data_IF_122670180357
#
_entry.id   IF_122670180357
#
_cell.length_a   1.000
_cell.length_b   1.000
_cell.length_c   1.000
_cell.angle_alpha   90.00
_cell.angle_beta   90.00
_cell.angle_gamma   90.00
#
_symmetry.space_group_name_H-M   'P 1'
#
loop_
_entity.id
_entity.type
_entity.pdbx_description
1 polymer ?
#
# COMPACT_ATOMS: atom_id res chain seq x y z
N UNK A 1 58.38 -14.43 70.66
CA UNK A 1 58.88 -13.48 70.85
C UNK A 1 57.26 -13.19 70.61
N UNK A 2 57.01 -12.03 71.81
CA UNK A 2 57.25 -11.19 72.96
C UNK A 2 56.06 -10.59 73.47
N UNK A 3 55.32 -11.26 74.71
CA UNK A 3 55.65 -9.99 75.88
C UNK A 3 55.24 -8.68 75.72
N UNK A 4 54.74 -8.06 76.25
CA UNK A 4 53.40 -8.35 77.52
C UNK A 4 52.60 -6.70 77.82
N UNK A 5 51.64 -6.96 78.86
CA UNK A 5 51.29 -6.17 79.85
C UNK A 5 51.23 -4.81 80.21
N UNK A 6 50.75 -3.99 80.30
CA UNK A 6 49.94 -4.58 81.44
C UNK A 6 48.94 -2.70 81.76
N UNK A 7 47.70 -2.99 82.22
CA UNK A 7 47.77 -2.52 83.53
C UNK A 7 46.66 -0.93 83.50
N UNK A 8 45.40 -0.43 84.07
CA UNK A 8 45.28 -1.25 84.90
C UNK A 8 43.33 -0.85 85.01
N UNK A 9 42.46 -1.19 85.60
CA UNK A 9 42.28 -0.86 86.83
C UNK A 9 41.20 -0.10 87.01
N UNK A 10 40.01 0.35 87.47
CA UNK A 10 39.01 0.01 88.27
C UNK A 10 37.75 0.85 88.53
N UNK A 11 36.78 -0.24 88.91
CA UNK A 11 35.66 0.15 89.10
C UNK A 11 34.71 1.78 88.95
N UNK A 12 33.88 1.52 88.13
CA UNK A 12 32.58 0.81 88.98
C UNK A 12 31.57 2.03 89.30
N UNK A 13 29.75 1.75 88.90
CA UNK A 13 28.69 2.50 89.16
C UNK A 13 27.45 2.39 88.40
N UNK A 14 26.43 2.07 88.85
CA UNK A 14 25.25 1.75 88.13
C UNK A 14 24.64 2.89 87.11
N UNK A 15 24.14 2.38 86.65
CA UNK A 15 23.15 3.29 85.52
C UNK A 15 22.17 2.46 84.41
N UNK A 16 21.30 2.39 84.43
CA UNK A 16 20.01 2.01 83.42
C UNK A 16 20.26 2.76 82.34
N UNK A 17 20.03 2.39 81.11
CA UNK A 17 20.22 2.64 79.75
C UNK A 17 19.43 2.05 78.76
N UNK A 18 17.93 2.19 78.64
CA UNK A 18 17.37 1.80 76.90
C UNK A 18 17.80 1.78 76.22
N UNK A 19 17.93 1.07 75.47
CA UNK A 19 18.10 0.71 73.97
C UNK A 19 17.60 2.10 73.10
N UNK A 20 18.73 2.94 72.73
CA UNK A 20 17.95 3.60 71.87
C UNK A 20 18.44 2.87 69.74
N UNK A 21 17.51 2.63 69.24
CA UNK A 21 17.50 1.68 67.98
C UNK A 21 17.75 3.31 67.20
N UNK A 22 18.09 2.87 66.00
CA UNK A 22 19.12 4.35 65.12
C UNK A 22 18.05 3.97 63.90
N UNK A 23 17.44 5.13 63.25
CA UNK A 23 16.32 5.27 62.96
C UNK A 23 16.57 4.42 60.86
N UNK A 24 15.32 4.12 60.78
CA UNK A 24 15.58 3.22 59.70
C UNK A 24 15.67 4.14 58.78
N UNK A 25 16.78 3.73 57.81
CA UNK A 25 16.91 4.66 56.65
C UNK A 25 15.45 4.16 55.61
N UNK A 26 14.82 5.40 55.06
CA UNK A 26 13.82 5.65 54.27
C UNK A 26 14.20 4.96 53.26
N UNK A 27 13.59 4.00 52.54
CA UNK A 27 13.70 3.33 51.11
C UNK A 27 12.97 4.23 50.33
N UNK A 28 13.09 4.60 49.28
CA UNK A 28 12.27 5.80 48.37
C UNK A 28 11.16 4.43 47.83
N UNK A 29 10.36 4.42 48.31
CA UNK A 29 9.38 3.33 47.27
C UNK A 29 9.07 3.91 45.84
N UNK A 30 9.54 2.52 44.62
CA UNK A 30 9.35 3.11 43.40
C UNK A 30 8.33 3.87 42.56
N UNK A 31 8.73 4.50 41.74
CA UNK A 31 8.21 5.80 41.13
C UNK A 31 6.38 5.49 40.87
N UNK A 32 6.66 4.13 40.52
CA UNK A 32 5.14 3.76 40.05
C UNK A 32 4.02 3.50 41.30
N UNK A 33 4.53 3.08 42.48
CA UNK A 33 3.71 3.01 43.93
C UNK A 33 3.69 4.60 44.68
N UNK A 34 3.97 5.91 44.57
CA UNK A 34 4.41 7.20 44.49
C UNK A 34 2.09 7.46 44.04
N UNK A 35 1.76 7.96 45.56
CA UNK A 35 0.32 8.59 44.97
C UNK A 35 -0.27 8.99 44.04
N UNK A 36 0.68 10.38 43.62
CA UNK A 36 1.16 11.53 42.65
C UNK A 36 1.22 10.64 41.47
N UNK A 37 2.27 9.91 40.94
CA UNK A 37 2.05 8.85 39.62
C UNK A 37 0.71 7.87 39.57
N UNK A 38 0.32 7.76 40.22
CA UNK A 38 -0.90 6.51 40.17
C UNK A 38 -1.61 7.57 39.74
N UNK A 39 -1.95 8.90 40.75
CA UNK A 39 -3.66 10.05 40.04
C UNK A 39 -3.17 10.28 38.55
N UNK A 40 -1.89 11.07 38.50
CA UNK A 40 -1.39 11.41 37.39
C UNK A 40 -1.75 10.15 36.71
N UNK A 41 -1.37 9.16 36.16
CA UNK A 41 -1.52 7.99 35.14
C UNK A 41 -3.00 7.37 35.16
N UNK A 42 -3.69 7.49 36.14
CA UNK A 42 -5.23 7.62 36.33
C UNK A 42 -6.09 8.59 35.15
N UNK A 43 -5.78 10.01 35.75
CA UNK A 43 -5.88 11.21 35.14
C UNK A 43 -5.77 11.58 33.24
N UNK A 44 -4.18 10.80 33.60
CA UNK A 44 -3.94 10.25 31.74
C UNK A 44 -5.17 9.66 31.01
N UNK A 45 -5.20 8.68 32.04
CA UNK A 45 -5.77 7.38 31.56
C UNK A 45 -7.59 7.47 31.48
N UNK A 46 -7.95 8.51 32.05
CA UNK A 46 -8.96 9.12 31.83
C UNK A 46 -9.48 9.86 31.22
N UNK A 47 -8.14 10.58 30.10
CA UNK A 47 -8.67 11.55 28.47
C UNK A 47 -9.14 12.39 29.65
N UNK A 48 -9.27 12.99 30.65
CA UNK A 48 -9.72 14.49 30.93
C UNK A 48 -8.75 15.45 30.55
N UNK A 49 -9.27 16.75 30.12
CA UNK A 49 -8.79 17.69 29.53
C UNK A 49 -7.70 17.35 28.12
N UNK A 50 -7.99 16.13 27.42
CA UNK A 50 -7.26 16.04 26.48
C UNK A 50 -8.60 16.68 25.25
N UNK A 51 -8.13 17.12 24.10
CA UNK A 51 -9.19 17.90 22.92
C UNK A 51 -9.69 16.53 21.73
N UNK A 52 -10.39 17.49 21.61
CA UNK A 52 -11.44 15.97 20.68
C UNK A 52 -10.58 15.56 19.97
N UNK A 53 -9.58 15.76 19.33
CA UNK A 53 -8.49 14.58 18.34
C UNK A 53 -7.82 13.88 18.95
N UNK A 54 -7.20 14.02 20.47
CA UNK A 54 -6.77 12.75 21.24
C UNK A 54 -7.40 12.09 21.98
N UNK A 55 -8.72 12.50 22.24
CA UNK A 55 -10.15 11.49 22.96
C UNK A 55 -10.17 10.23 21.47
N UNK A 56 -10.54 10.69 20.12
CA UNK A 56 -10.84 10.40 19.02
C UNK A 56 -10.07 8.70 18.98
N UNK A 57 -7.99 9.63 18.99
CA UNK A 57 -7.25 8.58 18.70
C UNK A 57 -7.66 7.71 19.77
N UNK A 58 -7.42 7.53 21.11
CA UNK A 58 -7.08 6.89 22.25
C UNK A 58 -8.53 5.94 22.28
N UNK A 59 -9.74 6.05 21.75
CA UNK A 59 -10.59 5.65 21.28
C UNK A 59 -9.96 4.63 20.19
N UNK A 60 -10.08 5.32 19.24
CA UNK A 60 -9.32 4.17 17.62
C UNK A 60 -8.27 3.52 18.06
N UNK A 61 -7.57 3.58 19.20
CA UNK A 61 -6.38 2.74 19.34
C UNK A 61 -6.94 1.71 20.46
N UNK A 62 -8.01 1.80 21.21
CA UNK A 62 -8.74 0.84 21.83
C UNK A 62 -9.87 -0.21 21.35
N UNK A 63 -10.26 0.36 20.52
CA UNK A 63 -10.66 -0.51 19.38
C UNK A 63 -9.93 -1.34 18.51
N UNK A 64 -8.62 -0.96 18.26
CA UNK A 64 -7.46 -1.73 17.44
C UNK A 64 -7.50 -2.70 18.24
N UNK A 65 -6.52 -2.16 19.69
CA UNK A 65 -6.37 -3.69 20.28
C UNK A 65 -7.17 -4.85 20.96
N UNK A 66 -8.27 -4.23 21.11
CA UNK A 66 -9.39 -5.14 20.94
C UNK A 66 -9.58 -5.96 20.40
N UNK A 67 -10.12 -5.29 18.99
CA UNK A 67 -9.86 -6.55 17.62
C UNK A 67 -8.39 -7.31 17.66
N UNK A 68 -7.43 -6.46 17.92
CA UNK A 68 -5.73 -7.85 18.06
C UNK A 68 -5.92 -8.54 18.82
N UNK A 69 -6.68 -8.83 20.02
CA UNK A 69 -6.53 -9.99 20.74
C UNK A 69 -7.59 -10.13 20.63
N UNK A 70 -8.79 -10.21 20.38
CA UNK A 70 -9.76 -11.24 19.54
C UNK A 70 -9.42 -12.10 18.67
N UNK A 71 -8.41 -11.46 17.59
CA UNK A 71 -8.04 -12.31 16.25
C UNK A 71 -7.08 -13.37 17.17
N UNK A 72 -5.87 -12.59 18.24
CA UNK A 72 -5.27 -13.53 18.74
C UNK A 72 -5.44 -15.08 18.93
N UNK A 73 -6.52 -14.98 19.95
CA UNK A 73 -7.43 -15.58 20.46
C UNK A 73 -7.87 -16.50 19.52
N UNK A 74 -8.88 -16.15 18.44
CA UNK A 74 -9.09 -17.23 17.63
C UNK A 74 -7.97 -17.72 16.31
N UNK A 75 -6.86 -17.44 16.66
CA UNK A 75 -5.55 -18.34 15.99
C UNK A 75 -5.39 -19.26 16.50
N UNK A 76 -5.34 -18.67 18.21
CA UNK A 76 -4.86 -19.59 18.76
C UNK A 76 -6.12 -21.17 19.02
N UNK A 77 -7.16 -20.60 18.91
CA UNK A 77 -8.43 -21.43 19.02
C UNK A 77 -8.45 -22.72 17.71
N UNK A 78 -7.78 -22.04 16.61
CA UNK A 78 -7.67 -22.55 14.96
C UNK A 78 -6.17 -23.26 15.47
N UNK A 79 -5.47 -23.50 16.14
CA UNK A 79 -4.41 -24.59 16.19
C UNK A 79 -3.51 -24.59 14.85
N UNK A 80 -3.17 -25.24 14.28
CA UNK A 80 -2.30 -25.44 12.81
C UNK A 80 -3.57 -25.32 11.62
N UNK A 81 -3.96 -25.19 11.47
CA UNK A 81 -4.59 -24.56 10.38
C UNK A 81 -5.09 -22.76 10.23
N UNK A 82 -4.03 -22.44 9.04
CA UNK A 82 -4.56 -21.37 8.65
C UNK A 82 -5.80 -20.56 8.29
N UNK A 83 -6.04 -19.81 8.44
CA UNK A 83 -7.88 -19.10 7.70
C UNK A 83 -7.51 -18.69 6.28
N UNK A 84 -8.03 -20.01 5.45
CA UNK A 84 -8.80 -20.11 3.99
C UNK A 84 -9.42 -19.00 3.62
N UNK A 85 -10.62 -18.70 4.29
CA UNK A 85 -11.62 -17.57 4.53
C UNK A 85 -11.79 -16.88 5.40
N UNK A 86 -11.63 -15.53 4.56
CA UNK A 86 -11.76 -14.43 4.97
C UNK A 86 -13.48 -13.72 5.20
N UNK A 87 -14.03 -13.62 5.83
CA UNK A 87 -15.57 -13.25 5.61
C UNK A 87 -15.27 -12.06 5.48
N UNK A 88 -15.96 -11.40 4.10
CA UNK A 88 -16.47 -9.98 3.62
C UNK A 88 -16.77 -9.21 5.00
N UNK A 89 -15.85 -7.91 5.25
CA UNK A 89 -16.62 -7.14 5.80
C UNK A 89 -18.21 -6.74 6.44
N UNK A 90 -18.75 -6.60 7.07
CA UNK A 90 -20.24 -5.61 7.17
C UNK A 90 -19.87 -4.57 7.58
N UNK A 91 -21.00 -4.39 6.09
CA UNK A 91 -21.09 -2.26 5.95
C UNK A 91 -21.22 -1.96 7.13
N UNK A 92 -20.24 -0.34 6.72
CA UNK A 92 -19.77 0.24 7.63
C UNK A 92 -19.21 0.32 8.60
N UNK A 93 -18.92 -1.06 8.92
CA UNK A 93 -17.31 -1.24 9.74
C UNK A 93 -16.20 -1.26 9.54
N UNK A 94 -15.49 -0.92 10.86
CA UNK A 94 -14.00 -0.27 10.46
C UNK A 94 -13.52 -1.13 9.65
N UNK A 95 -13.69 -2.44 9.43
CA UNK A 95 -12.94 -3.76 8.41
C UNK A 95 -13.37 -3.07 7.08
N UNK A 96 -14.55 -2.90 6.43
CA UNK A 96 -15.20 -1.98 5.78
C UNK A 96 -14.15 -0.94 4.87
N UNK A 97 -14.44 -0.12 6.09
CA UNK A 97 -14.16 1.05 5.25
C UNK A 97 -12.01 0.99 5.42
N UNK A 98 -11.41 0.04 6.19
CA UNK A 98 -10.05 0.05 5.81
C UNK A 98 -9.80 -0.85 4.56
N UNK A 99 -10.56 -1.48 4.34
CA UNK A 99 -10.63 -2.47 2.99
C UNK A 99 -10.83 -1.43 1.76
N UNK A 100 -11.46 -0.59 1.73
CA UNK A 100 -11.87 0.88 0.69
C UNK A 100 -10.97 1.46 0.66
N UNK A 101 -10.24 2.04 2.06
CA UNK A 101 -9.47 2.87 2.08
C UNK A 101 -8.17 2.26 1.07
N UNK A 102 -7.71 1.20 1.28
CA UNK A 102 -6.79 0.19 1.21
C UNK A 102 -6.67 0.04 -0.22
N UNK A 103 -8.30 -0.54 -0.91
CA UNK A 103 -8.56 -0.76 -1.90
C UNK A 103 -7.71 0.69 -2.81
N UNK A 104 -8.69 1.98 -2.57
CA UNK A 104 -8.17 3.37 -3.28
C UNK A 104 -6.60 3.15 -3.28
N UNK A 105 -6.09 3.42 -2.28
CA UNK A 105 -4.39 3.40 -2.21
C UNK A 105 -3.61 2.44 -3.20
N UNK A 106 -4.10 1.44 -3.08
CA UNK A 106 -3.67 0.36 -3.97
C UNK A 106 -3.81 0.49 -5.76
N UNK A 107 -5.09 1.12 -5.82
CA UNK A 107 -5.54 1.32 -7.11
C UNK A 107 -4.63 2.63 -7.85
N UNK A 108 -4.65 3.89 -6.44
CA UNK A 108 -3.89 5.70 -7.22
C UNK A 108 -2.77 4.61 -7.23
N UNK A 109 -1.72 3.92 -6.73
CA UNK A 109 -0.41 3.51 -6.76
C UNK A 109 -0.02 3.08 -8.26
N UNK A 110 -1.43 1.76 -8.41
CA UNK A 110 -1.00 0.93 -9.60
C UNK A 110 -1.21 2.34 -10.93
N UNK A 111 -2.06 3.37 -10.80
CA UNK A 111 -2.47 4.34 -11.94
C UNK A 111 -1.36 5.06 -11.50
N UNK A 112 -0.29 5.72 -11.03
CA UNK A 112 0.80 6.32 -10.88
C UNK A 112 1.56 5.42 -11.53
N UNK A 113 1.74 3.98 -11.68
CA UNK A 113 3.00 3.67 -12.15
C UNK A 113 2.31 3.66 -13.84
N UNK A 114 1.64 3.39 -13.94
CA UNK A 114 0.88 3.81 -15.91
C UNK A 114 1.52 5.29 -16.41
N UNK A 115 2.34 4.92 -17.69
CA UNK A 115 2.69 5.88 -18.86
C UNK A 115 1.08 6.37 -19.23
N UNK A 116 1.36 8.14 -18.73
CA UNK A 116 0.05 8.75 -19.49
C UNK A 116 0.32 9.18 -20.63
N UNK A 117 -0.51 10.05 -21.59
CA UNK A 117 -0.76 10.61 -22.88
C UNK A 117 0.81 11.08 -22.86
N UNK A 118 1.14 12.18 -22.36
CA UNK A 118 2.60 13.07 -22.49
C UNK A 118 3.17 11.72 -22.50
N UNK A 119 3.77 10.39 -21.39
CA UNK A 119 4.43 10.18 -21.50
C UNK A 119 4.73 8.65 -22.60
N UNK A 120 3.34 8.62 -23.48
CA UNK A 120 3.45 7.78 -24.42
C UNK A 120 4.08 8.36 -25.78
N UNK A 121 3.71 9.48 -25.76
CA UNK A 121 4.42 10.38 -27.11
C UNK A 121 5.50 10.98 -26.61
N UNK A 122 6.23 11.17 -25.55
CA UNK A 122 7.74 11.51 -25.15
C UNK A 122 8.22 10.19 -26.15
N UNK A 123 7.36 8.54 -25.33
CA UNK A 123 8.55 7.40 -26.10
C UNK A 123 8.43 7.06 -27.28
N UNK A 124 7.09 7.60 -28.07
CA UNK A 124 7.65 7.52 -29.23
C UNK A 124 8.10 8.35 -30.08
N UNK A 125 8.33 9.42 -29.88
CA UNK A 125 9.34 10.38 -30.20
C UNK A 125 10.90 10.26 -30.17
N UNK A 126 10.87 9.43 -28.63
CA UNK A 126 12.28 8.73 -28.63
C UNK A 126 12.53 7.46 -29.75
N UNK A 127 11.72 6.51 -29.42
CA UNK A 127 11.74 5.54 -30.92
C UNK A 127 12.03 5.95 -32.24
N UNK A 128 11.44 7.08 -32.49
CA UNK A 128 11.79 7.45 -33.71
C UNK A 128 12.78 8.22 -33.94
N UNK A 129 13.21 8.84 -32.94
CA UNK A 129 14.72 9.76 -33.33
C UNK A 129 15.87 8.71 -33.12
N UNK A 130 15.85 7.59 -32.70
CA UNK A 130 16.92 6.43 -32.48
C UNK A 130 16.75 5.73 -33.24
N UNK A 131 16.00 5.15 -34.23
CA UNK A 131 15.54 4.45 -35.24
C UNK A 131 16.52 4.19 -36.27
N UNK A 132 16.17 3.22 -37.12
CA UNK A 132 17.16 2.96 -38.17
C UNK A 132 15.91 2.44 -39.22
N UNK A 133 15.91 3.19 -40.39
CA UNK A 133 14.88 2.91 -41.28
C UNK A 133 15.70 2.17 -42.53
N UNK A 134 14.80 1.38 -42.60
CA UNK A 134 15.45 0.29 -43.60
C UNK A 134 15.21 0.86 -45.06
N UNK A 135 16.50 0.99 -45.51
CA UNK A 135 16.20 1.48 -47.16
C UNK A 135 15.50 0.24 -48.06
N UNK A 136 15.44 -0.48 -47.89
CA UNK A 136 14.51 -1.44 -48.93
C UNK A 136 13.05 -1.49 -48.94
N UNK A 137 12.40 -1.17 -47.22
CA UNK A 137 11.17 -1.05 -46.91
C UNK A 137 10.53 0.28 -46.36
N UNK A 138 11.49 1.07 -46.36
CA UNK A 138 10.88 2.12 -45.51
C UNK A 138 10.73 1.73 -43.80
N UNK A 139 11.09 1.18 -43.56
CA UNK A 139 10.49 0.39 -42.15
C UNK A 139 11.77 1.15 -41.04
N UNK A 140 10.85 1.68 -40.42
CA UNK A 140 11.50 2.25 -38.82
C UNK A 140 12.01 0.51 -38.14
N UNK A 141 13.01 0.78 -37.66
CA UNK A 141 13.52 -0.57 -37.18
C UNK A 141 14.73 -0.46 -36.04
N UNK A 142 14.75 -1.26 -34.72
CA UNK A 142 15.37 -0.94 -33.88
C UNK A 142 16.75 -2.32 -33.56
N UNK A 143 17.78 -2.31 -33.41
CA UNK A 143 18.45 -3.59 -33.06
C UNK A 143 18.38 -3.53 -31.41
N UNK A 144 18.76 -4.65 -30.94
CA UNK A 144 18.91 -5.12 -29.53
C UNK A 144 20.10 -3.34 -28.51
N UNK A 145 20.85 -2.82 -28.97
CA UNK A 145 22.02 -1.88 -28.45
C UNK A 145 21.00 -0.38 -28.44
N UNK A 146 20.31 -0.26 -29.40
CA UNK A 146 19.25 0.55 -29.73
C UNK A 146 18.24 0.73 -28.61
N UNK A 147 17.21 -0.60 -28.71
CA UNK A 147 16.90 -0.77 -27.38
C UNK A 147 17.03 -0.11 -26.30
N UNK A 148 18.23 -0.78 -26.06
CA UNK A 148 18.97 -0.54 -24.66
C UNK A 148 19.47 1.02 -24.26
N UNK A 149 19.83 2.02 -25.38
CA UNK A 149 19.97 2.89 -25.28
C UNK A 149 18.85 3.74 -25.41
N UNK A 150 17.66 3.56 -25.92
CA UNK A 150 16.49 4.07 -26.02
C UNK A 150 15.60 3.97 -24.81
N UNK A 151 16.13 2.78 -23.86
CA UNK A 151 15.86 2.55 -22.42
C UNK A 151 15.98 3.47 -21.29
N UNK A 152 17.81 3.65 -21.93
CA UNK A 152 17.92 4.79 -20.91
C UNK A 152 17.19 6.44 -21.13
N UNK A 153 17.53 6.60 -22.54
CA UNK A 153 16.75 7.80 -22.94
C UNK A 153 15.07 8.00 -22.36
N UNK A 154 14.36 7.34 -22.42
CA UNK A 154 13.09 6.73 -21.51
C UNK A 154 13.10 6.89 -20.56
N UNK A 155 14.26 7.04 -19.62
CA UNK A 155 14.30 6.17 -18.49
C UNK A 155 14.74 7.90 -17.62
N UNK A 156 15.86 8.66 -18.42
CA UNK A 156 15.68 9.93 -18.27
C UNK A 156 14.41 11.27 -18.42
N UNK A 157 13.86 10.58 -19.36
CA UNK A 157 12.77 11.98 -20.16
C UNK A 157 11.58 11.78 -19.42
N UNK A 158 11.30 10.11 -19.38
CA UNK A 158 9.78 9.88 -19.35
C UNK A 158 9.81 9.43 -17.39
N UNK A 159 11.14 8.80 -16.34
CA UNK A 159 11.13 8.38 -15.58
C UNK A 159 11.25 6.96 -16.11
N UNK A 160 10.71 6.00 -14.17
CA UNK A 160 11.01 5.06 -14.10
C UNK A 160 9.87 4.05 -14.40
N UNK A 161 8.90 4.52 -14.81
CA UNK A 161 7.67 3.79 -15.35
C UNK A 161 8.11 3.06 -16.69
N UNK A 162 8.56 3.25 -17.47
CA UNK A 162 9.01 2.93 -18.84
C UNK A 162 9.84 1.92 -18.80
N UNK A 163 10.94 1.62 -17.58
CA UNK A 163 11.95 0.76 -17.70
C UNK A 163 11.55 -0.66 -17.50
N UNK A 164 9.98 -1.06 -17.24
CA UNK A 164 9.13 -2.36 -17.05
C UNK A 164 9.31 -3.14 -18.62
N UNK A 165 9.15 -1.99 -19.66
CA UNK A 165 8.75 -2.57 -21.31
C UNK A 165 10.17 -2.84 -21.74
N UNK A 166 11.25 -1.72 -21.16
CA UNK A 166 12.27 -2.20 -21.69
C UNK A 166 13.16 -3.50 -21.02
N UNK A 167 12.53 -4.70 -21.28
CA UNK A 167 13.43 -5.74 -20.87
C UNK A 167 13.92 -6.54 -22.00
N UNK A 168 14.97 -7.41 -21.61
CA UNK A 168 15.11 -8.05 -22.84
C UNK A 168 14.25 -9.31 -23.48
N UNK A 169 13.46 -9.77 -22.15
CA UNK A 169 12.33 -10.85 -22.81
C UNK A 169 11.00 -10.48 -23.16
N UNK A 170 10.91 -8.94 -23.10
CA UNK A 170 10.32 -8.34 -24.10
C UNK A 170 10.40 -8.06 -25.52
N UNK A 171 11.49 -7.32 -25.32
CA UNK A 171 12.72 -7.33 -26.98
C UNK A 171 12.51 -8.95 -27.73
N UNK A 172 12.63 -9.85 -26.91
CA UNK A 172 12.43 -11.33 -27.80
C UNK A 172 10.61 -11.86 -28.17
N UNK A 173 9.85 -11.35 -27.93
CA UNK A 173 8.21 -10.90 -27.76
C UNK A 173 8.31 -10.67 -29.57
N UNK A 174 8.82 -10.26 -29.99
CA UNK A 174 8.75 -9.57 -31.38
C UNK A 174 9.34 -10.14 -32.64
N UNK A 175 9.12 -10.49 -33.85
CA UNK A 175 9.46 -10.77 -34.78
C UNK A 175 11.13 -10.18 -35.45
N UNK A 176 12.36 -10.60 -35.52
CA UNK A 176 13.37 -10.00 -35.80
C UNK A 176 13.65 -10.58 -37.31
N UNK A 177 14.29 -9.22 -37.95
CA UNK A 177 14.93 -9.56 -39.16
C UNK A 177 16.03 -10.19 -39.05
N UNK A 178 16.44 -10.89 -40.59
CA UNK A 178 17.98 -11.15 -40.87
C UNK A 178 19.16 -10.18 -39.74
N UNK A 179 19.18 -9.17 -39.43
CA UNK A 179 19.91 -8.77 -38.54
C UNK A 179 19.46 -8.59 -37.41
N UNK A 180 18.61 -9.20 -37.11
CA UNK A 180 18.26 -9.07 -35.92
C UNK A 180 17.65 -8.05 -34.88
N UNK A 181 16.84 -7.11 -35.80
CA UNK A 181 16.13 -5.67 -35.56
C UNK A 181 14.73 -6.14 -35.67
N UNK A 182 14.19 -5.34 -34.76
CA UNK A 182 12.38 -5.32 -34.48
C UNK A 182 11.45 -3.70 -35.15
N UNK A 183 10.55 -4.09 -35.73
CA UNK A 183 10.07 -3.13 -36.11
C UNK A 183 9.88 -2.20 -34.82
N UNK A 184 9.80 -0.65 -34.78
CA UNK A 184 9.13 0.09 -33.55
C UNK A 184 8.18 0.20 -33.49
N UNK A 185 7.69 0.18 -34.20
CA UNK A 185 5.95 0.66 -34.40
C UNK A 185 4.75 -0.63 -33.41
N UNK A 186 5.17 -1.82 -34.17
CA UNK A 186 4.65 -3.22 -33.10
C UNK A 186 5.22 -3.03 -31.57
N UNK A 187 6.40 -2.67 -31.41
CA UNK A 187 6.72 -2.43 -30.15
C UNK A 187 6.02 -1.56 -29.21
N UNK A 188 5.91 -0.02 -29.95
CA UNK A 188 5.11 0.85 -29.37
C UNK A 188 3.62 0.39 -29.16
N UNK A 189 3.14 -0.26 -29.87
CA UNK A 189 1.60 -0.69 -30.16
C UNK A 189 1.32 -1.58 -28.69
N UNK A 190 2.29 -2.73 -28.75
CA UNK A 190 2.35 -3.29 -27.39
C UNK A 190 2.67 -2.85 -26.18
N UNK A 191 3.24 -1.75 -26.07
CA UNK A 191 3.65 -0.59 -24.63
C UNK A 191 1.83 0.17 -24.44
N UNK A 192 1.02 0.87 -25.38
CA UNK A 192 0.09 1.24 -25.49
C UNK A 192 -0.85 0.78 -25.10
N UNK A 193 -1.35 -0.69 -25.90
CA UNK A 193 -2.31 -1.02 -25.29
C UNK A 193 -1.86 -1.98 -24.10
N UNK A 194 -0.73 -2.60 -23.60
CA UNK A 194 -0.42 -3.16 -22.08
C UNK A 194 -1.05 -2.10 -20.71
N UNK A 195 -0.63 -0.45 -21.58
CA UNK A 195 -1.29 0.14 -20.67
C UNK A 195 -2.72 0.86 -20.83
N UNK A 196 -3.03 0.92 -21.83
CA UNK A 196 -4.75 1.05 -22.25
C UNK A 196 -5.19 -0.14 -20.93
N UNK A 197 -5.31 -1.47 -21.10
CA UNK A 197 -5.50 -2.97 -20.90
C UNK A 197 -5.56 -3.00 -19.29
N UNK A 198 -4.31 -2.00 -18.33
CA UNK A 198 -4.14 -1.69 -17.41
C UNK A 198 -5.10 -0.97 -16.54
N UNK A 199 -5.09 0.10 -17.20
CA UNK A 199 -6.21 1.54 -17.27
C UNK A 199 -7.66 0.72 -16.86
N UNK A 200 -7.66 0.00 -18.53
CA UNK A 200 -9.30 -0.01 -18.22
C UNK A 200 -9.25 -1.39 -17.09
N UNK A 201 -8.99 -2.58 -16.66
CA UNK A 201 -8.66 -3.10 -15.27
C UNK A 201 -8.83 -2.02 -13.77
N UNK A 202 -8.11 -1.09 -13.71
CA UNK A 202 -8.23 0.33 -12.78
C UNK A 202 -9.63 0.49 -12.76
N UNK A 203 -10.06 1.29 -13.71
CA UNK A 203 -11.11 2.30 -13.80
C UNK A 203 -11.99 1.13 -13.50
N UNK A 204 -12.20 -0.31 -14.29
CA UNK A 204 -13.48 -1.39 -13.70
C UNK A 204 -13.24 -1.65 -12.27
N UNK A 205 -11.88 -1.11 -11.67
CA UNK A 205 -11.58 -2.03 -10.38
C UNK A 205 -12.52 -0.53 -9.64
N UNK A 206 -12.36 0.46 -9.57
CA UNK A 206 -12.43 1.50 -8.90
C UNK A 206 -14.45 1.22 -8.58
N UNK A 207 -15.12 0.76 -10.16
CA UNK A 207 -16.28 0.74 -9.66
C UNK A 207 -17.24 -0.43 -9.16
N UNK A 208 -15.96 -1.63 -8.80
CA UNK A 208 -16.66 -2.79 -7.95
C UNK A 208 -16.89 -2.24 -6.72
N UNK A 209 -17.94 -1.33 -6.65
CA UNK A 209 -18.10 -1.25 -4.89
C UNK A 209 -18.39 -2.47 -3.57
N UNK A 210 -18.39 -3.06 -3.77
CA UNK A 210 -18.48 -4.47 -2.90
C UNK A 210 -17.42 -5.01 -2.78
N UNK A 211 -16.63 -4.97 -3.96
CA UNK A 211 -15.16 -5.85 -3.92
C UNK A 211 -15.43 -7.30 -4.15
N UNK A 212 -16.22 -7.91 -4.66
CA UNK A 212 -16.40 -9.32 -5.15
C UNK A 212 -15.36 -9.45 -6.22
N UNK A 213 -14.70 -8.70 -6.73
CA UNK A 213 -14.06 -9.10 -8.00
C UNK A 213 -14.71 -8.90 -9.41
N UNK A 214 -16.32 -8.82 -9.59
CA UNK A 214 -17.38 -9.26 -10.64
C UNK A 214 -17.55 -7.59 -10.47
N UNK A 215 -18.44 -7.22 -11.68
CA UNK A 215 -18.87 -5.31 -12.43
C UNK A 215 -20.44 -6.51 -12.45
N UNK A 216 -21.17 -5.77 -11.28
CA UNK A 216 -22.93 -5.74 -11.52
C UNK A 216 -23.30 -5.08 -13.06
N UNK A 217 -24.38 -5.06 -13.47
CA UNK A 217 -24.84 -4.40 -14.80
C UNK A 217 -24.96 -2.97 -14.80
N UNK A 218 -24.80 -2.56 -13.04
CA UNK A 218 -25.40 -1.03 -13.49
C UNK A 218 -23.28 -0.33 -13.22
N UNK A 219 -22.56 -1.50 -12.63
CA UNK A 219 -21.12 -0.60 -12.59
C UNK A 219 -20.62 -0.97 -14.02
N UNK A 220 -20.82 -2.33 -14.43
CA UNK A 220 -20.09 -1.94 -16.00
C UNK A 220 -20.69 -0.89 -16.59
N UNK A 221 -22.53 -0.37 -16.55
CA UNK A 221 -22.92 0.62 -17.67
C UNK A 221 -22.12 1.38 -17.45
N UNK A 222 -22.02 2.21 -15.81
CA UNK A 222 -21.42 3.22 -15.60
C UNK A 222 -20.00 3.61 -16.09
N UNK A 223 -19.39 2.25 -16.23
CA UNK A 223 -17.54 2.13 -17.05
C UNK A 223 -18.04 2.33 -18.31
N UNK A 224 -18.78 1.70 -18.95
CA UNK A 224 -19.06 2.12 -20.77
C UNK A 224 -19.54 4.00 -20.66
N UNK A 225 -20.66 3.81 -19.74
CA UNK A 225 -20.98 5.13 -20.05
C UNK A 225 -19.55 6.30 -20.26
N UNK A 226 -18.56 6.52 -19.18
CA UNK A 226 -17.91 6.92 -19.24
C UNK A 226 -16.83 6.69 -19.98
N UNK A 227 -16.80 5.48 -20.87
CA UNK A 227 -15.74 5.72 -22.39
C UNK A 227 -16.24 6.47 -23.74
N UNK A 228 -17.58 6.45 -23.28
CA UNK A 228 -18.27 6.92 -24.41
C UNK A 228 -18.03 8.62 -25.51
N UNK A 229 -17.60 9.48 -24.46
CA UNK A 229 -16.87 10.75 -24.56
C UNK A 229 -16.03 10.53 -25.36
N UNK A 230 -14.73 9.41 -25.19
CA UNK A 230 -13.47 9.04 -25.66
C UNK A 230 -13.95 8.44 -27.34
N UNK A 231 -14.61 7.94 -27.55
CA UNK A 231 -15.08 7.53 -28.45
C UNK A 231 -16.19 8.09 -29.40
N UNK A 232 -15.53 8.80 -30.85
CA UNK A 232 -15.38 9.70 -31.59
C UNK A 232 -16.74 9.05 -32.43
N UNK A 233 -17.28 7.89 -32.61
CA UNK A 233 -18.19 7.43 -33.38
C UNK A 233 -19.37 7.36 -32.49
N UNK A 234 -19.23 7.64 -30.99
CA UNK A 234 -20.72 7.32 -30.34
C UNK A 234 -20.72 8.62 -29.64
N UNK A 235 -20.11 9.56 -30.09
CA UNK A 235 -20.60 10.90 -29.05
C UNK A 235 -22.17 11.88 -29.51
N UNK A 236 -22.49 11.39 -30.25
CA UNK A 236 -23.41 11.85 -30.75
C UNK A 236 -24.86 11.06 -31.20
N UNK A 237 -24.61 10.01 -29.96
CA UNK A 237 -25.75 8.64 -30.06
C UNK A 237 -27.30 9.21 -29.18
N UNK A 238 -28.43 9.65 -29.48
CA UNK A 238 -29.05 9.39 -28.69
C UNK A 238 -29.14 8.74 -27.68
N UNK A 239 -29.45 9.94 -26.37
CA UNK A 239 -29.70 9.34 -25.39
C UNK A 239 -30.43 7.86 -25.04
N UNK A 240 -32.05 7.76 -25.79
CA UNK A 240 -32.86 6.46 -25.69
C UNK A 240 -31.94 5.23 -26.60
N UNK A 241 -31.15 5.52 -27.58
CA UNK A 241 -30.58 4.21 -28.25
C UNK A 241 -29.33 3.73 -27.03
N UNK A 242 -28.76 4.88 -26.73
CA UNK A 242 -27.44 4.65 -25.68
C UNK A 242 -28.05 3.42 -24.44
N UNK A 243 -29.28 3.79 -23.63
CA UNK A 243 -30.17 3.02 -23.02
C UNK A 243 -30.47 1.86 -22.75
N UNK A 244 -30.69 1.75 -24.04
CA UNK A 244 -31.07 0.00 -24.76
C UNK A 244 -29.54 -0.48 -25.58
N UNK A 245 -28.68 -0.16 -25.76
CA UNK A 245 -27.55 -0.93 -26.39
C UNK A 245 -26.79 -1.43 -25.61
N UNK A 246 -26.48 -0.23 -24.43
CA UNK A 246 -25.20 -0.81 -22.99
C UNK A 246 -25.65 -1.92 -22.60
N UNK A 247 -26.84 -2.49 -22.03
CA UNK A 247 -27.23 -3.32 -21.30
C UNK A 247 -26.56 -4.67 -22.40
N UNK A 248 -26.94 -4.90 -23.55
CA UNK A 248 -27.09 -5.94 -24.63
C UNK A 248 -25.51 -5.56 -24.79
N UNK A 249 -24.36 -4.70 -24.77
CA UNK A 249 -22.99 -4.73 -24.53
C UNK A 249 -22.02 -5.16 -23.61
N UNK A 250 -22.83 -5.34 -22.20
CA UNK A 250 -22.29 -5.24 -21.14
C UNK A 250 -22.46 -7.11 -20.99
N UNK A 251 -23.43 -7.75 -21.94
CA UNK A 251 -23.78 -9.23 -21.95
C UNK A 251 -22.74 -9.50 -22.91
N UNK A 252 -22.20 -8.90 -24.05
CA UNK A 252 -21.49 -9.40 -24.84
C UNK A 252 -19.81 -9.45 -24.68
N UNK A 253 -19.57 -8.08 -23.49
CA UNK A 253 -17.87 -8.05 -23.23
C UNK A 253 -18.03 -9.14 -21.97
N UNK A 254 -19.07 -9.48 -21.34
CA UNK A 254 -19.01 -10.75 -20.13
C UNK A 254 -18.41 -11.82 -20.95
N UNK A 255 -18.85 -12.44 -22.16
CA UNK A 255 -18.44 -13.23 -22.81
C UNK A 255 -17.08 -13.56 -24.13
N UNK A 256 -16.59 -12.25 -23.64
CA UNK A 256 -15.26 -11.91 -24.52
C UNK A 256 -13.87 -11.73 -23.60
N UNK A 257 -13.64 -11.81 -22.57
CA UNK A 257 -12.67 -12.00 -21.05
C UNK A 257 -13.37 -13.66 -20.68
#
# INVERSE_FOLDING_TARGET
>A
MSTASGDGADAGGDGASSAVTAPAGRRIPPASSMPWVRNLRRFVGTGAGLGSEALMELETKRILLEIFKERQRKSAEAGSIPSFYKKKPEEGSISSRVQRLAKYRFLKKQSELLLNADDLDAMWVCLRENCVIDDATGAEKMNYEDFCHIATVCTEQIGQKCKRFFSPSNFMKFEKDDSGRIAILPFYLYVMRTVSLTQARIDMSELDEDSDGFLQPHEMEAYIRGLIPNLAQLRDMPTPICSNVLPHSCTQVLFLL
#
